data_IF_615330749720
#
_entry.id   IF_615330749720
#
_cell.length_a   1.000
_cell.length_b   1.000
_cell.length_c   1.000
_cell.angle_alpha   90.00
_cell.angle_beta   90.00
_cell.angle_gamma   90.00
#
_symmetry.space_group_name_H-M   'P 1'
#
loop_
_entity.id
_entity.type
_entity.pdbx_description
1 polymer ?
#
# COMPACT_ATOMS: atom_id res chain seq x y z
N UNK A 1 -14.10 3.22 7.52
CA UNK A 1 -12.84 3.59 7.78
C UNK A 1 -12.52 5.02 8.75
N UNK A 2 -11.22 4.73 9.72
CA UNK A 2 -11.12 5.59 10.56
C UNK A 2 -10.12 6.67 10.46
N UNK A 3 -9.56 7.51 10.92
CA UNK A 3 -8.65 8.42 10.28
C UNK A 3 -7.64 8.47 9.71
N UNK A 4 -6.60 7.59 10.57
CA UNK A 4 -5.52 7.20 10.43
C UNK A 4 -5.39 6.56 8.75
N UNK A 5 -6.40 5.71 8.27
CA UNK A 5 -5.98 5.39 7.35
C UNK A 5 -6.61 6.11 6.04
N UNK A 6 -7.40 7.35 6.81
CA UNK A 6 -7.74 8.68 5.70
C UNK A 6 -6.42 9.42 5.42
N UNK A 7 -5.71 9.48 6.20
CA UNK A 7 -4.45 10.21 6.13
C UNK A 7 -3.81 9.42 5.19
N UNK A 8 -3.55 8.22 5.47
CA UNK A 8 -2.17 7.75 4.95
C UNK A 8 -2.83 7.63 3.73
N UNK A 9 -4.18 7.49 3.04
CA UNK A 9 -4.62 6.92 1.88
C UNK A 9 -5.63 7.62 1.29
N UNK A 10 -5.33 9.25 1.11
CA UNK A 10 -6.37 10.09 0.66
C UNK A 10 -6.81 9.62 -0.72
N UNK A 11 -6.06 8.92 -1.14
CA UNK A 11 -6.26 7.93 -2.79
C UNK A 11 -7.44 7.43 -2.95
N UNK A 12 -8.01 6.51 -1.77
CA UNK A 12 -9.02 5.95 -1.01
C UNK A 12 -10.33 6.38 -1.79
N UNK A 13 -10.42 8.26 -1.67
CA UNK A 13 -11.80 8.94 -2.88
C UNK A 13 -11.87 8.55 -3.71
N UNK A 14 -10.94 7.69 -4.44
CA UNK A 14 -10.75 7.84 -6.14
C UNK A 14 -11.64 6.60 -6.44
N UNK A 15 -12.14 5.42 -5.43
CA UNK A 15 -12.64 4.27 -5.89
C UNK A 15 -14.18 5.15 -5.25
N UNK A 16 -14.68 4.79 -6.31
CA UNK A 16 -16.29 5.17 -6.34
C UNK A 16 -17.00 3.85 -6.01
N UNK A 17 -17.01 2.68 -6.22
CA UNK A 17 -17.51 1.73 -5.44
C UNK A 17 -17.04 1.72 -3.99
N UNK A 18 -18.17 2.04 -3.30
CA UNK A 18 -18.11 2.21 -1.81
C UNK A 18 -17.96 0.51 -1.05
N UNK A 19 -18.47 -0.04 -1.37
CA UNK A 19 -18.16 -1.20 -0.69
C UNK A 19 -16.74 -1.84 -1.33
N UNK A 20 -16.28 -1.55 -2.21
CA UNK A 20 -14.25 -1.83 -2.40
C UNK A 20 -13.50 -0.68 -1.78
N UNK A 21 -14.18 0.44 -1.58
CA UNK A 21 -13.49 1.30 -1.09
C UNK A 21 -13.38 1.00 0.82
N UNK A 22 -14.08 0.36 0.61
CA UNK A 22 -14.42 0.53 2.07
C UNK A 22 -13.74 -0.88 3.03
N UNK A 23 -13.85 -1.97 1.90
CA UNK A 23 -13.13 -3.06 2.27
C UNK A 23 -11.67 -2.96 1.84
N UNK A 24 -10.55 -2.62 1.16
CA UNK A 24 -9.54 -1.83 0.98
C UNK A 24 -9.24 -1.03 2.44
N UNK A 25 -10.12 0.10 2.65
CA UNK A 25 -9.46 0.67 4.02
C UNK A 25 -9.98 -0.08 5.27
N UNK A 26 -10.37 -1.33 5.26
CA UNK A 26 -10.50 -2.14 6.21
C UNK A 26 -9.45 -3.08 6.48
N UNK A 27 -8.58 -3.88 5.39
CA UNK A 27 -7.72 -3.88 4.85
C UNK A 27 -6.53 -3.30 5.62
N UNK A 28 -6.37 -2.33 5.49
CA UNK A 28 -5.32 -1.49 5.70
C UNK A 28 -5.42 -1.27 7.65
N UNK A 29 -6.82 -1.08 8.01
CA UNK A 29 -7.15 -1.03 9.76
C UNK A 29 -6.18 -2.42 9.98
N UNK A 30 -6.71 -3.34 9.47
CA UNK A 30 -6.34 -4.91 9.95
C UNK A 30 -4.59 -4.73 10.19
N UNK A 31 -4.18 -4.50 8.79
CA UNK A 31 -2.54 -4.60 8.39
C UNK A 31 -1.92 -3.93 9.40
N UNK A 32 -2.71 -2.72 10.45
CA UNK A 32 -1.81 -1.95 11.12
C UNK A 32 -2.06 -2.50 12.38
N UNK A 33 -3.64 -2.12 12.67
CA UNK A 33 -3.69 -3.30 13.51
C UNK A 33 -2.84 -4.80 14.59
N UNK A 34 -2.34 -5.33 13.33
CA UNK A 34 -1.54 -6.57 13.26
C UNK A 34 0.19 -5.94 13.52
N UNK A 35 0.21 -4.98 12.88
CA UNK A 35 1.47 -4.38 12.74
C UNK A 35 2.38 -3.93 14.06
N UNK A 36 3.86 -4.36 14.03
CA UNK A 36 4.67 -3.58 15.39
C UNK A 36 4.90 -2.37 14.92
N UNK A 37 4.80 -2.01 13.65
CA UNK A 37 5.06 -0.46 12.79
C UNK A 37 3.65 0.27 13.37
N UNK A 38 3.57 2.28 13.45
CA UNK A 38 3.16 2.92 13.95
C UNK A 38 2.95 3.78 12.30
N UNK A 39 1.71 4.30 12.16
CA UNK A 39 1.85 5.20 10.79
C UNK A 39 2.48 6.11 10.99
N UNK A 40 3.30 6.74 11.85
CA UNK A 40 4.42 7.68 11.70
C UNK A 40 5.66 6.69 11.29
N UNK A 41 6.07 5.61 11.74
CA UNK A 41 7.12 5.13 10.85
C UNK A 41 6.74 4.76 9.52
N UNK A 42 5.70 4.23 8.77
CA UNK A 42 5.79 4.10 7.55
C UNK A 42 5.70 5.45 6.98
N UNK A 43 6.25 6.47 7.33
CA UNK A 43 6.29 7.67 6.59
C UNK A 43 8.01 7.98 6.82
N UNK A 44 8.80 7.25 8.10
CA UNK A 44 10.07 7.34 7.80
C UNK A 44 10.94 6.12 7.26
N UNK A 45 10.09 5.12 7.39
CA UNK A 45 10.91 3.72 7.37
C UNK A 45 11.52 3.65 5.28
N UNK A 46 12.25 3.27 5.33
CA UNK A 46 12.70 2.72 3.71
C UNK A 46 11.57 1.90 3.28
N UNK A 47 11.07 2.19 1.62
CA UNK A 47 10.34 1.69 1.87
C UNK A 47 10.81 -0.26 1.08
N UNK A 48 12.20 -0.24 1.26
CA UNK A 48 13.06 -1.58 0.96
C UNK A 48 14.19 -1.52 2.05
N UNK A 49 14.30 -2.91 2.66
CA UNK A 49 15.68 -2.80 3.06
C UNK A 49 16.88 -3.41 2.58
N UNK A 50 16.40 -3.67 1.02
CA UNK A 50 17.61 -4.31 0.46
C UNK A 50 18.47 -3.23 -0.24
N UNK A 51 18.14 -1.98 -0.22
CA UNK A 51 19.00 -1.14 -0.69
C UNK A 51 19.77 -0.24 0.49
N UNK A 52 20.60 0.04 0.88
CA UNK A 52 21.55 0.88 1.55
C UNK A 52 21.13 2.21 1.63
N UNK A 53 21.38 3.69 2.68
CA UNK A 53 21.48 4.56 2.46
C UNK A 53 19.51 5.15 2.10
N UNK A 54 18.54 4.40 1.69
CA UNK A 54 17.49 4.41 0.95
C UNK A 54 16.59 5.70 1.80
N UNK A 55 16.52 6.65 0.79
CA UNK A 55 16.16 8.58 1.63
C UNK A 55 13.80 7.91 1.41
N UNK A 56 13.74 7.21 -0.11
CA UNK A 56 12.44 6.95 -0.16
C UNK A 56 11.60 6.63 0.99
N UNK A 57 10.77 6.85 1.24
CA UNK A 57 9.92 6.37 2.51
C UNK A 57 8.91 5.21 2.08
N UNK A 58 8.53 3.96 2.85
CA UNK A 58 7.80 3.42 2.49
C UNK A 58 5.75 3.98 2.11
N UNK A 59 5.75 5.05 2.19
CA UNK A 59 4.61 5.47 1.82
C UNK A 59 5.04 6.86 0.62
N UNK A 60 6.01 6.89 0.50
CA UNK A 60 6.45 8.05 -0.74
C UNK A 60 6.49 6.74 -1.86
N UNK A 61 6.47 5.80 -2.03
CA UNK A 61 6.65 4.37 -2.97
C UNK A 61 5.55 4.23 -3.23
N UNK A 62 4.46 4.21 -2.41
CA UNK A 62 3.11 3.11 -2.59
C UNK A 62 2.37 4.35 -2.79
N UNK A 63 2.26 5.81 -2.24
CA UNK A 63 1.68 6.70 -2.86
C UNK A 63 2.08 6.87 -4.62
N UNK A 64 3.59 6.80 -4.88
CA UNK A 64 3.74 6.72 -6.45
C UNK A 64 2.91 5.69 -7.15
N UNK A 65 3.50 4.64 -6.50
CA UNK A 65 2.59 2.89 -7.38
C UNK A 65 1.55 3.32 -7.69
N UNK A 66 0.38 4.18 -6.80
CA UNK A 66 -0.78 4.37 -6.79
C UNK A 66 -1.50 5.35 -7.97
N UNK A 67 -0.58 6.47 -8.26
CA UNK A 67 -0.71 7.62 -8.98
C UNK A 67 -0.30 6.94 -10.55
N UNK A 68 0.91 6.25 -10.22
CA UNK A 68 0.92 5.37 -11.63
C UNK A 68 0.61 4.17 -12.51
N UNK A 69 -0.15 3.61 -11.33
CA UNK A 69 -0.79 2.84 -11.86
C UNK A 69 -2.57 3.09 -12.26
N UNK A 70 -2.76 4.22 -11.73
CA UNK A 70 -3.90 4.89 -12.09
C UNK A 70 -3.84 5.79 -13.21
N UNK A 71 -2.93 6.34 -13.24
CA UNK A 71 -2.68 7.23 -14.76
C UNK A 71 -2.29 6.09 -15.78
N UNK A 72 -1.78 5.20 -15.62
CA UNK A 72 -1.94 4.09 -16.74
C UNK A 72 -2.73 3.55 -16.98
N UNK A 73 -3.61 3.48 -16.25
CA UNK A 73 -4.81 2.59 -16.41
C UNK A 73 -6.19 3.34 -17.48
N UNK A 74 -5.80 5.13 -16.66
CA UNK A 74 -6.43 5.73 -17.65
C UNK A 74 -6.21 5.92 -19.12
N UNK A 75 -4.44 6.01 -19.67
CA UNK A 75 -4.17 5.79 -20.28
C UNK A 75 -4.73 4.47 -20.99
N UNK A 76 -4.38 2.97 -20.72
CA UNK A 76 -5.12 2.15 -21.14
C UNK A 76 -6.44 2.30 -21.83
N UNK A 77 -7.30 2.86 -21.19
CA UNK A 77 -8.76 3.63 -21.29
C UNK A 77 -9.07 3.94 -22.64
N UNK A 78 -7.98 5.19 -22.87
CA UNK A 78 -7.94 6.25 -23.75
C UNK A 78 -7.61 5.40 -25.18
N UNK A 79 -6.75 4.49 -25.38
CA UNK A 79 -6.04 3.89 -26.00
C UNK A 79 -6.82 2.66 -26.56
N UNK A 80 -7.09 1.85 -25.63
CA UNK A 80 -8.04 0.09 -25.73
C UNK A 80 -9.24 0.40 -25.86
N UNK A 81 -10.00 0.99 -25.29
CA UNK A 81 -11.16 1.59 -25.30
C UNK A 81 -12.16 0.19 -24.82
N UNK A 82 -13.04 -0.36 -25.55
CA UNK A 82 -14.04 -1.37 -25.40
C UNK A 82 -13.49 -2.69 -25.69
N UNK A 83 -12.21 -2.96 -26.31
CA UNK A 83 -11.61 -4.05 -27.15
C UNK A 83 -10.45 -4.58 -25.80
N UNK A 84 -10.06 -3.28 -24.65
CA UNK A 84 -9.65 -4.19 -23.57
C UNK A 84 -9.63 -3.22 -22.24
N UNK A 85 -11.24 -2.99 -21.72
CA UNK A 85 -11.32 -1.97 -20.80
C UNK A 85 -10.52 -2.30 -19.58
N UNK A 86 -10.12 -1.36 -18.85
CA UNK A 86 -9.41 -1.51 -17.49
C UNK A 86 -10.77 -0.52 -16.31
N UNK A 87 -10.65 -1.59 -15.43
CA UNK A 87 -11.31 -1.10 -14.40
C UNK A 87 -10.57 0.00 -13.22
N UNK A 88 -11.07 1.53 -13.07
CA UNK A 88 -10.27 1.82 -12.46
C UNK A 88 -10.07 1.78 -10.65
N UNK A 89 -11.22 1.17 -10.37
CA UNK A 89 -11.62 1.12 -9.01
C UNK A 89 -10.76 -0.04 -8.24
N UNK A 90 -11.08 -1.45 -9.19
CA UNK A 90 -10.21 -2.41 -8.92
C UNK A 90 -8.75 -2.00 -9.44
N UNK A 91 -8.47 -1.42 -10.12
CA UNK A 91 -6.74 -0.77 -10.52
C UNK A 91 -6.08 -0.15 -8.95
N UNK A 92 -7.24 0.76 -8.52
CA UNK A 92 -6.56 1.74 -7.41
C UNK A 92 -6.28 0.83 -6.09
N UNK A 93 -7.63 -0.19 -5.54
CA UNK A 93 -7.46 -0.69 -4.95
C UNK A 93 -6.73 -1.92 -4.80
N UNK A 94 -6.22 -2.19 -5.97
CA UNK A 94 -5.23 -3.71 -6.28
C UNK A 94 -3.96 -2.54 -5.96
N UNK A 95 -3.75 -1.12 -6.39
CA UNK A 95 -2.28 -0.63 -6.21
C UNK A 95 -2.02 -0.12 -4.28
N UNK A 96 -3.18 0.09 -4.33
CA UNK A 96 -2.89 0.33 -2.65
C UNK A 96 -2.62 -0.38 -1.56
N UNK A 97 -3.60 -2.03 -1.92
CA UNK A 97 -2.96 -2.95 -1.20
C UNK A 97 -1.92 -4.03 -1.90
N UNK A 98 -1.43 -3.88 -2.97
CA UNK A 98 -0.17 -5.12 -3.17
C UNK A 98 0.99 -5.31 -2.53
N UNK A 99 1.07 -4.52 -1.45
CA UNK A 99 2.14 -4.71 -0.81
C UNK A 99 1.70 -4.17 0.79
N UNK A 100 0.28 -4.54 1.61
CA UNK A 100 -0.25 -4.52 2.44
C UNK A 100 0.78 -5.02 3.74
N UNK A 101 0.67 -6.30 3.19
CA UNK A 101 1.40 -7.65 3.82
C UNK A 101 3.22 -7.06 4.58
N UNK A 102 3.15 -5.97 3.87
CA UNK A 102 4.64 -5.36 4.52
C UNK A 102 4.87 -4.91 5.77
N UNK A 103 3.76 -4.59 5.93
CA UNK A 103 3.67 -4.24 7.63
C UNK A 103 3.97 -5.16 8.66
N UNK A 104 3.48 -6.33 8.08
CA UNK A 104 3.66 -7.49 8.93
C UNK A 104 5.37 -8.22 8.94
N UNK A 105 6.02 -7.74 7.38
CA UNK A 105 7.18 -8.43 7.91
C UNK A 105 8.44 -7.45 8.26
N UNK A 106 7.77 -5.88 8.32
CA UNK A 106 8.94 -5.02 9.24
C UNK A 106 8.60 -5.12 10.95
N UNK A 107 9.87 -4.71 11.51
CA UNK A 107 9.91 -4.34 13.44
C UNK A 107 10.75 -3.10 13.56
N UNK A 108 11.00 -2.87 14.26
CA UNK A 108 11.40 -2.04 14.81
C UNK A 108 12.39 -2.22 15.80
N UNK A 109 13.74 -2.10 16.08
CA UNK A 109 14.93 -2.70 17.29
C UNK A 109 15.73 -1.61 17.12
N UNK A 110 16.08 -0.87 18.24
CA UNK A 110 16.93 0.22 18.86
C UNK A 110 17.16 1.03 17.63
N UNK A 111 15.77 1.46 17.15
CA UNK A 111 15.67 2.60 16.19
C UNK A 111 15.91 2.32 14.78
N UNK A 112 16.10 1.17 14.60
CA UNK A 112 16.18 0.70 12.73
C UNK A 112 15.38 -0.29 12.90
N UNK A 113 14.63 -0.20 11.36
CA UNK A 113 13.80 -1.56 10.75
C UNK A 113 15.00 -2.24 10.04
N UNK A 114 14.09 -3.51 10.64
CA UNK A 114 14.77 -4.87 10.57
C UNK A 114 13.67 -5.73 10.27
N UNK A 115 13.65 -7.26 9.76
CA UNK A 115 12.88 -8.25 9.95
C UNK A 115 11.70 -8.44 11.31
N UNK A 116 10.21 -8.74 10.93
CA UNK A 116 10.03 -8.84 11.86
C UNK A 116 9.95 -10.32 11.98
N UNK A 117 9.42 -11.23 13.37
CA UNK A 117 9.42 -12.23 13.24
C UNK A 117 8.60 -13.30 11.90
N UNK A 118 7.64 -12.60 12.03
CA UNK A 118 6.65 -13.49 10.90
C UNK A 118 7.46 -13.24 9.28
N UNK A 119 8.24 -11.93 9.30
CA UNK A 119 8.86 -11.58 7.89
C UNK A 119 10.03 -12.43 8.17
N UNK A 120 10.61 -13.60 8.89
CA UNK A 120 11.53 -14.43 8.86
C UNK A 120 11.06 -15.22 8.18
N UNK A 121 9.53 -15.77 8.08
CA UNK A 121 9.08 -16.92 7.64
C UNK A 121 8.21 -16.78 6.77
N UNK A 122 7.47 -16.08 6.41
CA UNK A 122 6.54 -15.44 5.32
C UNK A 122 6.62 -13.81 5.24
N UNK A 123 6.80 -13.70 3.26
CA UNK A 123 6.99 -12.55 2.75
C UNK A 123 5.46 -11.91 2.53
N UNK A 124 5.48 -10.70 2.10
CA UNK A 124 4.27 -9.61 1.66
C UNK A 124 3.80 -10.76 0.23
N UNK A 125 4.11 -10.99 -0.24
CA UNK A 125 3.75 -11.87 -1.35
C UNK A 125 2.34 -13.12 -0.61
N UNK A 126 2.33 -13.60 0.57
CA UNK A 126 2.25 -14.43 0.58
C UNK A 126 0.84 -13.98 2.09
N UNK A 127 1.25 -12.85 2.52
CA UNK A 127 0.17 -12.24 3.69
C UNK A 127 -0.31 -11.04 3.48
N UNK A 128 -0.30 -10.50 2.22
CA UNK A 128 -1.08 -9.79 1.96
C UNK A 128 -1.18 -9.67 0.61
#
# INVERSE_FOLDING_TARGET
MNQEVRDLWPELIWIEDEQLREATAKTWELALERSPLTVEDLNTIPFTLLVPDLKVSFMAHKRCVVHVARDAAVKMNEFFTDDLPVDLDVTIAGAILADVGKLLEYDIKDGKSCKSETGRYLRHPFTG
#
